data_IF_622908919172
#
_entry.id   IF_622908919172
#
_cell.length_a   1.000
_cell.length_b   1.000
_cell.length_c   1.000
_cell.angle_alpha   90.00
_cell.angle_beta   90.00
_cell.angle_gamma   90.00
#
_symmetry.space_group_name_H-M   'P 1'
#
loop_
_entity.id
_entity.type
_entity.pdbx_description
1 polymer ?
#
# COMPACT_ATOMS: atom_id res chain seq x y z
N UNK A 1 25.49 -8.27 1.11
CA UNK A 1 26.29 -7.65 1.99
C UNK A 1 26.58 -8.45 3.80
N UNK A 2 25.46 -8.61 3.89
CA UNK A 2 25.44 -8.81 5.61
C UNK A 2 25.44 -10.22 5.92
N UNK A 3 25.39 -10.82 4.62
CA UNK A 3 25.02 -12.40 4.76
C UNK A 3 26.77 -13.27 4.28
N UNK A 4 27.53 -11.89 3.17
CA UNK A 4 28.93 -12.29 3.18
C UNK A 4 29.44 -11.59 4.47
N UNK A 5 29.70 -10.74 5.68
CA UNK A 5 29.60 -10.51 6.85
C UNK A 5 29.55 -11.33 7.94
N UNK A 6 28.44 -12.42 7.36
CA UNK A 6 27.92 -13.23 8.31
C UNK A 6 29.02 -14.07 9.47
N UNK A 7 30.03 -14.40 8.50
CA UNK A 7 30.99 -15.78 8.74
C UNK A 7 31.89 -15.27 9.64
N UNK A 8 32.25 -14.10 9.21
CA UNK A 8 33.71 -12.96 9.99
C UNK A 8 32.99 -12.52 11.30
N UNK A 9 31.91 -11.80 11.34
CA UNK A 9 31.50 -10.77 12.42
C UNK A 9 30.06 -11.55 13.43
N UNK A 10 29.97 -13.43 13.23
CA UNK A 10 28.96 -13.95 13.61
C UNK A 10 27.16 -13.48 13.53
N UNK A 11 27.19 -12.55 12.71
CA UNK A 11 25.46 -12.42 12.43
C UNK A 11 24.83 -13.39 12.48
N UNK A 12 23.38 -13.66 13.28
CA UNK A 12 22.45 -14.20 12.96
C UNK A 12 20.97 -13.84 12.09
N UNK A 13 20.79 -12.81 12.14
CA UNK A 13 19.68 -12.06 12.00
C UNK A 13 19.95 -10.90 11.45
N UNK A 14 19.37 -9.84 10.35
CA UNK A 14 19.18 -8.91 9.80
C UNK A 14 17.86 -8.06 10.32
N UNK A 15 18.10 -7.13 11.17
CA UNK A 15 16.75 -5.94 10.94
C UNK A 15 16.67 -5.40 10.38
N UNK A 16 15.24 -5.36 9.94
CA UNK A 16 14.82 -4.32 9.01
C UNK A 16 14.08 -3.18 9.37
N UNK A 17 14.10 -2.25 9.61
CA UNK A 17 13.32 -0.88 9.99
C UNK A 17 13.03 0.02 9.24
N UNK A 18 11.80 0.27 9.18
CA UNK A 18 11.34 1.91 8.55
C UNK A 18 12.22 3.35 9.19
N UNK A 19 12.54 4.26 8.27
CA UNK A 19 13.55 5.10 9.00
C UNK A 19 12.61 6.32 9.57
N UNK A 20 10.71 6.30 9.33
CA UNK A 20 10.35 7.16 9.64
C UNK A 20 9.17 6.68 10.61
N UNK A 21 9.64 5.24 11.49
CA UNK A 21 9.05 4.97 12.84
C UNK A 21 9.85 5.17 13.77
N UNK A 22 9.06 5.19 15.01
CA UNK A 22 9.83 5.91 16.16
C UNK A 22 9.53 4.33 17.14
N UNK A 23 10.56 4.00 17.53
CA UNK A 23 10.79 2.73 18.12
C UNK A 23 11.60 3.04 19.85
N UNK A 24 11.12 1.83 21.06
CA UNK A 24 11.54 2.05 22.09
C UNK A 24 12.86 1.05 22.04
N UNK A 25 13.88 1.99 22.87
CA UNK A 25 15.14 1.28 22.97
C UNK A 25 14.95 -0.40 23.72
N UNK A 26 14.01 -0.56 24.38
CA UNK A 26 13.65 -1.91 25.07
C UNK A 26 12.77 -2.68 24.43
N UNK A 27 12.58 -2.25 23.21
CA UNK A 27 12.18 -3.60 21.71
C UNK A 27 13.11 -4.15 20.87
N UNK A 28 14.44 -3.46 21.23
CA UNK A 28 15.62 -3.97 20.40
C UNK A 28 16.39 -4.95 21.43
N UNK A 29 16.19 -4.42 22.86
CA UNK A 29 16.29 -5.12 24.14
C UNK A 29 15.88 -6.48 24.13
N UNK A 30 14.18 -6.23 24.01
CA UNK A 30 14.01 -7.69 24.16
C UNK A 30 13.53 -8.52 22.88
N UNK A 31 13.80 -7.92 21.61
CA UNK A 31 14.17 -8.59 19.98
C UNK A 31 15.57 -9.53 21.07
N UNK A 32 16.56 -9.02 21.29
CA UNK A 32 17.66 -9.97 21.45
C UNK A 32 17.22 -10.93 22.79
N UNK A 33 16.96 -10.51 24.00
CA UNK A 33 16.85 -11.78 24.70
C UNK A 33 15.75 -12.34 24.16
N UNK A 34 14.68 -12.40 23.43
CA UNK A 34 13.93 -13.73 22.55
C UNK A 34 14.88 -14.41 21.70
N UNK A 35 15.59 -14.03 20.96
CA UNK A 35 16.33 -14.49 19.75
C UNK A 35 17.96 -15.27 20.67
N UNK A 36 18.11 -14.53 21.98
CA UNK A 36 18.93 -15.73 23.24
C UNK A 36 18.19 -16.86 23.61
N UNK A 37 17.10 -17.04 24.33
CA UNK A 37 15.75 -17.67 24.57
C UNK A 37 15.01 -19.03 23.44
N UNK A 38 15.41 -18.43 22.43
CA UNK A 38 14.51 -19.33 21.32
C UNK A 38 14.58 -20.62 21.59
N UNK A 39 13.72 -21.63 21.49
CA UNK A 39 13.69 -22.89 20.94
C UNK A 39 14.22 -23.46 19.70
N UNK A 40 15.19 -24.33 19.70
CA UNK A 40 15.62 -24.98 18.16
C UNK A 40 14.55 -24.76 16.96
N UNK A 41 13.21 -25.18 16.93
CA UNK A 41 12.31 -25.80 16.50
C UNK A 41 12.19 -23.94 16.15
N UNK A 42 11.86 -22.92 16.46
CA UNK A 42 11.85 -21.13 15.92
C UNK A 42 12.98 -20.70 15.72
N UNK A 43 14.10 -21.34 15.30
CA UNK A 43 15.21 -20.34 14.86
C UNK A 43 15.15 -19.75 13.43
N UNK A 44 14.35 -20.48 12.75
CA UNK A 44 13.84 -20.13 11.41
C UNK A 44 12.63 -19.02 11.54
N UNK A 45 12.27 -18.62 12.33
CA UNK A 45 10.87 -17.67 12.62
C UNK A 45 11.78 -16.13 12.74
N UNK A 46 10.78 -15.36 11.82
CA UNK A 46 11.14 -13.97 11.54
C UNK A 46 10.18 -13.45 12.58
N UNK A 47 10.94 -12.52 13.48
CA UNK A 47 9.94 -11.63 14.66
C UNK A 47 10.21 -10.76 13.81
N UNK A 48 8.62 -10.14 14.14
CA UNK A 48 8.13 -8.73 13.56
C UNK A 48 7.81 -7.69 15.13
N UNK A 49 7.15 -6.68 14.61
CA UNK A 49 6.93 -5.80 15.27
C UNK A 49 5.80 -5.16 15.51
N UNK A 50 4.84 -4.97 16.05
CA UNK A 50 3.64 -4.54 16.47
C UNK A 50 3.64 -3.02 15.89
N UNK A 51 2.62 -2.95 15.24
CA UNK A 51 1.89 -1.56 14.66
C UNK A 51 1.47 -0.68 15.71
N UNK A 52 2.27 0.57 15.77
CA UNK A 52 0.77 1.57 16.57
C UNK A 52 1.27 2.54 16.10
N UNK A 53 -0.04 3.37 16.67
CA UNK A 53 -0.63 4.64 15.69
C UNK A 53 0.48 5.90 16.62
N UNK A 54 1.45 6.86 15.51
CA UNK A 54 1.94 7.65 16.09
C UNK A 54 1.09 9.12 17.01
N UNK A 55 0.34 9.50 16.95
CA UNK A 55 -0.71 10.08 16.84
C UNK A 55 -1.47 9.82 17.80
N UNK A 56 -1.99 8.04 18.34
CA UNK A 56 -2.55 7.75 19.32
C UNK A 56 -1.83 6.46 19.96
N UNK A 57 -1.02 7.17 20.97
CA UNK A 57 0.16 5.46 20.88
C UNK A 57 -0.02 4.33 21.36
N UNK A 58 -1.77 4.24 22.37
CA UNK A 58 -1.80 3.46 22.99
C UNK A 58 -3.14 2.87 21.82
N UNK A 59 -2.56 2.98 20.31
CA UNK A 59 -3.65 2.61 19.47
C UNK A 59 -2.73 1.12 18.75
N UNK A 60 -2.73 -0.05 19.14
CA UNK A 60 -2.54 -0.96 17.98
C UNK A 60 -3.36 -1.00 17.05
N UNK A 61 -2.42 -0.94 15.28
CA UNK A 61 -2.62 -1.06 14.23
C UNK A 61 -3.16 -1.96 13.86
N UNK A 62 -1.80 -3.29 13.73
CA UNK A 62 -1.63 -4.07 13.49
C UNK A 62 -0.44 -4.94 14.21
N UNK A 63 -0.77 -6.52 14.33
CA UNK A 63 0.02 -7.08 14.59
C UNK A 63 0.84 -8.61 13.52
N UNK A 64 0.96 -8.11 12.41
CA UNK A 64 0.89 -9.34 11.46
C UNK A 64 -0.11 -8.99 10.42
N UNK A 65 -0.10 -9.21 9.35
CA UNK A 65 -1.15 -9.40 8.66
C UNK A 65 -1.66 -11.02 7.70
N UNK A 66 -2.64 -11.11 7.05
CA UNK A 66 -2.66 -11.70 6.05
C UNK A 66 -3.25 -11.05 4.67
N UNK A 67 -2.50 -12.05 3.13
CA UNK A 67 -2.86 -11.45 2.45
C UNK A 67 -4.00 -12.02 1.34
N UNK A 68 -4.75 -11.53 1.21
CA UNK A 68 -6.15 -12.25 0.24
C UNK A 68 -5.93 -11.65 -1.09
N UNK A 69 -5.25 -11.72 -1.88
CA UNK A 69 -5.53 -11.32 -3.68
C UNK A 69 -5.28 -9.94 -3.82
N UNK A 70 -4.65 -9.15 -2.86
CA UNK A 70 -4.91 -7.57 -3.04
C UNK A 70 -5.25 -6.62 -1.82
N UNK A 71 -5.90 -7.77 -1.27
CA UNK A 71 -6.80 -7.28 0.20
C UNK A 71 -5.47 -7.34 1.27
N UNK A 72 -5.15 -6.56 1.82
CA UNK A 72 -4.02 -6.37 3.48
C UNK A 72 -5.33 -7.10 4.15
N UNK A 73 -5.23 -8.02 5.36
CA UNK A 73 -6.18 -7.91 6.50
C UNK A 73 -5.45 -8.17 7.58
N UNK A 74 -4.78 -6.74 8.31
CA UNK A 74 -4.73 -6.60 9.46
C UNK A 74 -5.23 -7.45 10.32
N UNK A 75 -4.32 -8.16 11.39
CA UNK A 75 -4.14 -8.79 12.37
C UNK A 75 -3.95 -8.27 13.92
N UNK A 76 -5.21 -8.38 14.59
CA UNK A 76 -5.41 -7.69 16.03
C UNK A 76 -5.54 -6.14 15.49
N UNK A 77 -6.00 -5.63 14.72
CA UNK A 77 -6.43 -3.69 14.28
C UNK A 77 -7.10 -3.71 15.04
N UNK A 78 -6.82 -2.35 15.79
CA UNK A 78 -7.74 -1.34 16.25
C UNK A 78 -7.66 -1.63 18.10
N UNK A 79 -6.56 -2.32 18.57
CA UNK A 79 -6.60 -2.41 19.74
C UNK A 79 -6.56 -1.52 20.98
N UNK A 80 -6.81 -0.89 21.77
CA UNK A 80 -6.67 0.36 22.85
C UNK A 80 -5.99 -0.65 24.02
N UNK A 81 -4.00 -0.62 23.81
CA UNK A 81 -3.45 -1.27 24.85
C UNK A 81 -3.81 -0.82 26.13
N UNK A 82 -4.23 0.45 26.42
CA UNK A 82 -4.57 0.85 27.91
C UNK A 82 -5.43 -0.59 28.81
N UNK A 83 -6.26 -1.43 27.85
CA UNK A 83 -7.28 -2.31 28.47
C UNK A 83 -6.86 -3.21 28.26
N UNK A 84 -6.74 -4.05 29.61
CA UNK A 84 -5.45 -5.09 30.01
C UNK A 84 -6.63 -6.34 29.09
N UNK A 85 -7.38 -6.62 28.72
CA UNK A 85 -8.21 -7.27 27.35
C UNK A 85 -7.96 -7.44 26.32
N UNK A 86 -7.84 -6.12 26.08
CA UNK A 86 -7.07 -5.68 24.45
C UNK A 86 -5.78 -5.95 24.76
N UNK A 87 -4.54 -6.09 25.98
CA UNK A 87 -3.30 -6.32 25.66
C UNK A 87 -3.31 -8.02 25.39
N UNK A 88 -4.02 -8.65 26.16
CA UNK A 88 -4.52 -10.50 26.16
C UNK A 88 -4.45 -10.57 25.01
N UNK A 89 -5.95 -10.11 24.23
CA UNK A 89 -5.92 -10.41 23.27
C UNK A 89 -5.00 -9.87 21.80
N UNK A 90 -3.82 -9.00 22.20
CA UNK A 90 -2.94 -9.34 21.42
C UNK A 90 -1.97 -10.05 21.03
N UNK A 91 -1.47 -10.78 22.12
CA UNK A 91 -1.21 -12.15 22.13
C UNK A 91 -1.41 -13.49 22.00
N UNK A 92 -3.30 -13.59 21.86
CA UNK A 92 -3.72 -14.63 20.70
C UNK A 92 -3.61 -15.14 19.37
N UNK A 93 -2.66 -16.00 19.87
CA UNK A 93 -2.37 -16.87 18.04
C UNK A 93 -3.80 -17.40 17.48
N UNK A 94 -4.66 -16.85 17.47
CA UNK A 94 -5.90 -17.34 16.73
C UNK A 94 -5.98 -17.43 15.35
N UNK A 95 -4.75 -16.76 14.28
CA UNK A 95 -4.70 -17.03 12.94
C UNK A 95 -3.66 -16.90 12.20
N UNK A 96 -3.05 -17.53 11.33
CA UNK A 96 -1.79 -17.31 10.85
C UNK A 96 -1.32 -15.73 10.58
N UNK A 97 -0.05 -15.98 10.79
CA UNK A 97 0.82 -14.73 10.26
C UNK A 97 1.07 -15.15 8.77
N UNK A 98 0.76 -14.23 7.85
CA UNK A 98 1.39 -14.55 6.03
C UNK A 98 2.80 -13.67 6.45
N UNK A 99 2.77 -12.30 6.93
CA UNK A 99 3.90 -11.48 6.76
C UNK A 99 3.70 -10.37 7.51
N UNK A 100 4.73 -10.04 8.08
CA UNK A 100 4.70 -8.54 9.41
C UNK A 100 5.67 -7.17 7.82
N UNK A 101 5.04 -5.92 7.92
CA UNK A 101 5.73 -4.75 7.95
C UNK A 101 7.46 -4.67 8.13
N UNK A 102 7.73 -4.25 7.08
CA UNK A 102 9.54 -3.88 7.15
C UNK A 102 9.47 -2.63 8.01
N UNK A 103 8.52 -1.99 8.50
CA UNK A 103 9.03 -1.05 9.70
C UNK A 103 9.73 -1.82 11.08
N UNK A 104 9.71 -3.23 10.86
CA UNK A 104 10.28 -3.53 12.64
C UNK A 104 10.43 -5.51 12.24
N UNK A 105 11.28 -5.81 11.28
CA UNK A 105 11.18 -7.18 10.60
C UNK A 105 12.84 -7.61 11.13
N UNK A 106 12.99 -8.50 11.74
CA UNK A 106 13.93 -9.45 11.96
C UNK A 106 14.40 -10.68 11.62
N UNK A 107 14.91 -11.11 10.40
CA UNK A 107 15.04 -11.96 9.67
C UNK A 107 16.25 -12.79 10.26
N UNK A 108 15.87 -14.50 10.21
CA UNK A 108 17.17 -15.44 10.25
C UNK A 108 17.69 -15.38 8.92
N UNK A 109 19.02 -14.98 9.32
CA UNK A 109 19.99 -15.38 8.15
C UNK A 109 20.08 -16.72 7.38
N UNK A 110 19.55 -17.58 8.00
CA UNK A 110 19.40 -18.96 7.95
C UNK A 110 18.37 -18.89 6.19
N UNK A 111 17.52 -18.05 6.76
CA UNK A 111 16.40 -18.01 5.30
C UNK A 111 16.63 -17.08 4.47
N UNK A 112 17.71 -16.58 4.49
CA UNK A 112 17.94 -15.72 3.11
C UNK A 112 19.14 -16.77 3.14
N UNK A 113 18.91 -16.75 1.08
CA UNK A 113 20.09 -17.04 0.21
C UNK A 113 20.28 -16.09 -1.35
N UNK A 114 21.64 -16.64 -1.89
CA UNK A 114 21.21 -15.90 -3.00
C UNK A 114 20.11 -16.33 -4.06
N UNK A 115 19.11 -16.33 -3.95
CA UNK A 115 18.90 -16.88 -4.84
C UNK A 115 16.80 -16.57 -4.75
N UNK A 116 16.83 -16.10 -2.99
CA UNK A 116 15.63 -15.65 -2.43
C UNK A 116 15.14 -14.46 -2.21
N UNK A 117 16.58 -13.32 -2.99
CA UNK A 117 16.29 -11.87 -2.37
C UNK A 117 15.07 -11.18 -2.70
N UNK A 118 14.85 -9.93 -2.22
CA UNK A 118 13.70 -9.34 -2.81
C UNK A 118 13.36 -9.19 -3.87
N UNK A 119 11.83 -9.19 -4.43
CA UNK A 119 11.64 -9.03 -5.87
C UNK A 119 11.87 -6.82 -5.63
N UNK A 120 12.54 -7.02 -7.36
CA UNK A 120 12.82 -5.25 -7.72
C UNK A 120 10.98 -4.68 -7.70
N UNK A 121 10.50 -4.94 -7.28
CA UNK A 121 8.98 -4.03 -6.83
C UNK A 121 8.71 -3.14 -6.41
N UNK A 122 10.17 -2.54 -5.99
CA UNK A 122 10.38 -0.53 -5.58
C UNK A 122 8.80 -0.11 -4.91
N UNK A 123 9.06 0.55 -3.62
CA UNK A 123 7.91 0.93 -2.69
C UNK A 123 6.73 0.31 -3.02
N UNK A 124 6.12 -0.20 -1.61
CA UNK A 124 4.93 -0.64 -1.03
C UNK A 124 4.61 -2.22 -1.79
N UNK A 125 4.57 -3.19 -0.91
CA UNK A 125 3.85 -4.44 -0.98
C UNK A 125 5.53 -5.23 -0.87
N UNK A 126 6.57 -4.87 -0.84
CA UNK A 126 8.12 -5.64 -1.35
C UNK A 126 8.33 -6.65 0.29
N UNK A 127 7.40 -5.94 1.44
CA UNK A 127 7.11 -6.96 2.57
C UNK A 127 5.98 -8.09 2.28
N UNK A 128 5.12 -7.58 1.84
CA UNK A 128 4.33 -8.63 1.71
C UNK A 128 4.45 -10.29 0.87
N UNK A 129 5.58 -9.49 -0.48
CA UNK A 129 5.82 -10.38 -1.43
C UNK A 129 6.98 -11.48 -0.68
N UNK A 130 7.96 -10.32 0.21
CA UNK A 130 9.02 -11.59 0.92
C UNK A 130 8.81 -12.01 1.88
N UNK A 131 7.48 -11.54 3.08
CA UNK A 131 6.77 -12.09 4.10
C UNK A 131 6.36 -13.63 3.62
N UNK A 132 5.61 -13.60 2.39
CA UNK A 132 4.99 -14.69 2.03
C UNK A 132 5.67 -15.83 1.36
N UNK A 133 6.86 -15.13 0.86
CA UNK A 133 7.75 -16.14 0.01
C UNK A 133 8.86 -16.81 0.71
N UNK A 134 9.14 -15.92 1.41
CA UNK A 134 10.45 -16.38 2.54
C UNK A 134 9.69 -16.86 4.05
N UNK A 135 9.39 -16.23 4.69
CA UNK A 135 8.62 -16.11 5.90
C UNK A 135 7.51 -17.00 5.95
N UNK A 136 6.89 -17.99 5.04
CA UNK A 136 6.24 -18.51 5.26
C UNK A 136 5.00 -19.26 6.26
N UNK A 137 4.75 -18.06 6.90
CA UNK A 137 3.87 -18.76 8.22
C UNK A 137 4.66 -18.62 9.28
N UNK A 138 5.71 -18.31 9.32
CA UNK A 138 6.65 -18.37 10.39
C UNK A 138 6.85 -17.64 11.07
N UNK A 139 6.17 -17.06 11.77
CA UNK A 139 6.69 -15.77 12.36
C UNK A 139 6.37 -15.36 13.95
N UNK A 140 7.28 -14.76 14.50
CA UNK A 140 6.42 -14.55 16.44
C UNK A 140 6.36 -12.59 16.27
N UNK A 141 5.74 -12.78 16.68
CA UNK A 141 4.98 -11.19 17.34
C UNK A 141 4.75 -11.33 18.89
N UNK A 142 5.22 -10.66 19.78
CA UNK A 142 5.20 -10.59 21.18
C UNK A 142 5.00 -8.89 21.58
N UNK A 143 4.10 -8.99 22.84
CA UNK A 143 4.17 -7.72 23.19
C UNK A 143 5.59 -6.90 23.71
N UNK A 144 6.05 -5.63 23.80
CA UNK A 144 7.30 -5.10 23.78
C UNK A 144 7.85 -4.85 22.64
N UNK A 145 8.05 -5.61 21.43
CA UNK A 145 8.47 -5.22 20.21
C UNK A 145 7.95 -4.86 19.47
N UNK A 146 7.27 -3.26 19.59
CA UNK A 146 6.51 -2.80 19.06
C UNK A 146 7.62 -1.29 18.68
N UNK A 147 6.43 -0.37 17.44
CA UNK A 147 6.82 0.70 16.72
C UNK A 147 5.81 1.73 16.76
N UNK A 148 5.91 2.86 16.97
CA UNK A 148 4.96 3.86 16.44
C UNK A 148 5.25 4.47 14.86
N UNK A 149 4.52 4.40 14.08
CA UNK A 149 4.37 5.02 12.89
C UNK A 149 2.95 6.02 12.72
N UNK A 150 3.24 7.31 11.30
CA UNK A 150 1.69 7.98 11.10
C UNK A 150 0.94 7.09 10.71
N UNK A 151 -0.25 7.41 10.79
CA UNK A 151 -1.59 6.67 9.55
C UNK A 151 -1.22 7.00 8.61
N UNK A 152 -1.46 5.66 7.89
CA UNK A 152 -1.16 5.92 6.37
C UNK A 152 -2.44 6.64 6.08
N UNK A 153 -3.52 6.60 6.72
CA UNK A 153 -4.88 7.38 5.91
C UNK A 153 -5.02 8.86 5.65
N UNK A 154 -3.90 9.20 6.23
CA UNK A 154 -3.69 11.00 6.03
C UNK A 154 -2.89 11.47 4.99
N UNK A 155 -2.63 10.01 3.89
CA UNK A 155 -0.99 10.64 2.93
C UNK A 155 -1.77 10.74 1.44
N UNK A 156 -1.33 11.64 0.72
CA UNK A 156 -1.86 11.23 -0.84
C UNK A 156 -1.59 10.22 -1.30
N UNK A 157 -2.85 10.04 -2.00
CA UNK A 157 -2.55 8.74 -3.07
C UNK A 157 -1.40 8.65 -3.83
N UNK A 158 -1.56 9.72 -4.63
CA UNK A 158 -0.76 9.97 -5.67
C UNK A 158 -0.43 9.04 -6.21
N UNK A 159 1.28 8.56 -6.98
CA UNK A 159 1.39 7.43 -7.53
C UNK A 159 1.92 5.83 -6.68
N UNK A 160 1.24 6.04 -5.21
CA UNK A 160 1.09 4.53 -5.04
C UNK A 160 -0.12 3.97 -5.73
N UNK A 161 -1.32 4.60 -6.43
CA UNK A 161 -2.58 3.68 -7.22
C UNK A 161 -1.33 3.33 -8.65
N UNK A 162 -0.15 3.40 -8.45
CA UNK A 162 0.46 2.75 -9.68
C UNK A 162 1.13 1.49 -9.30
N UNK A 163 1.82 1.80 -8.04
CA UNK A 163 2.42 0.67 -7.76
C UNK A 163 1.40 -0.54 -6.72
N UNK A 164 0.73 0.08 -6.28
CA UNK A 164 -0.64 -1.05 -5.50
C UNK A 164 -0.94 -1.52 -7.01
N UNK A 165 -1.37 -1.21 -7.79
CA UNK A 165 -1.93 -2.09 -8.85
C UNK A 165 -0.97 -3.09 -9.28
N UNK A 166 0.40 -2.26 -9.94
CA UNK A 166 1.38 -3.49 -10.72
C UNK A 166 2.10 -3.94 -9.92
N UNK A 167 2.54 -3.90 -8.42
CA UNK A 167 2.90 -4.85 -7.33
C UNK A 167 2.25 -5.80 -6.89
N UNK A 168 0.90 -5.71 -6.87
CA UNK A 168 -0.64 -6.30 -6.31
C UNK A 168 -0.26 -7.67 -7.32
N UNK A 169 -0.55 -7.24 -8.93
CA UNK A 169 -0.37 -8.25 -9.75
C UNK A 169 0.80 -8.91 -9.91
N UNK A 170 1.93 -8.46 -9.60
CA UNK A 170 2.81 -9.41 -9.58
C UNK A 170 3.08 -10.43 -8.65
N UNK A 171 2.87 -10.08 -7.07
CA UNK A 171 2.58 -11.07 -6.25
C UNK A 171 1.90 -12.16 -6.40
N UNK A 172 0.31 -11.40 -6.83
CA UNK A 172 -0.80 -12.61 -6.93
C UNK A 172 -0.24 -13.43 -8.33
N UNK A 173 0.19 -13.36 -9.38
CA UNK A 173 0.83 -14.15 -10.07
C UNK A 173 1.81 -14.83 -9.84
N UNK A 174 2.66 -14.74 -8.55
CA UNK A 174 3.70 -15.59 -8.56
C UNK A 174 3.32 -16.46 -6.80
N UNK A 175 2.05 -15.41 -5.95
CA UNK A 175 2.02 -15.81 -5.02
C UNK A 175 0.73 -16.60 -4.83
N UNK A 176 -0.43 -16.34 -5.74
CA UNK A 176 -1.70 -16.92 -6.01
C UNK A 176 -2.47 -17.27 -7.25
N UNK A 177 -2.06 -18.81 -7.22
CA UNK A 177 -2.43 -19.64 -8.48
C UNK A 177 -3.97 -19.31 -9.00
N UNK A 178 -4.42 -19.22 -7.81
CA UNK A 178 -5.73 -19.08 -7.96
C UNK A 178 -6.69 -17.46 -8.50
N UNK A 179 -5.29 -16.50 -8.67
CA UNK A 179 -5.82 -15.26 -9.12
C UNK A 179 -6.49 -15.61 -10.59
N UNK A 180 -6.92 -14.61 -10.80
CA UNK A 180 -7.47 -15.09 -12.32
C UNK A 180 -7.08 -13.51 -12.92
N UNK A 181 -7.69 -13.71 -14.55
CA UNK A 181 -7.82 -12.33 -15.54
C UNK A 181 -9.07 -11.33 -14.90
N UNK A 182 -9.69 -12.29 -14.49
CA UNK A 182 -11.08 -11.31 -14.02
C UNK A 182 -10.76 -10.78 -13.01
N UNK A 183 -10.38 -11.13 -12.08
CA UNK A 183 -9.85 -10.90 -10.79
C UNK A 183 -9.02 -9.41 -11.13
N UNK A 184 -8.06 -9.89 -11.83
CA UNK A 184 -7.20 -8.39 -12.13
C UNK A 184 -8.03 -7.51 -13.24
N UNK A 185 -8.97 -7.57 -14.05
CA UNK A 185 -9.80 -7.09 -14.54
C UNK A 185 -10.32 -6.46 -13.52
N UNK A 186 -11.03 -6.92 -12.51
CA UNK A 186 -12.23 -5.96 -11.44
C UNK A 186 -11.17 -4.95 -10.68
N UNK A 187 -9.78 -5.64 -10.14
CA UNK A 187 -9.09 -4.71 -9.61
C UNK A 187 -9.22 -3.34 -10.44
N UNK A 188 -8.50 -2.98 -11.50
CA UNK A 188 -8.15 -2.42 -12.36
C UNK A 188 -9.69 -1.56 -12.50
N UNK A 189 -10.35 -2.06 -13.39
CA UNK A 189 -11.56 -1.43 -13.71
C UNK A 189 -12.25 -0.58 -11.57
N UNK A 190 -12.07 -0.89 -10.90
CA UNK A 190 -12.59 -0.46 -9.80
C UNK A 190 -11.60 0.55 -9.41
N UNK A 191 -10.33 0.41 -9.25
CA UNK A 191 -9.24 1.76 -9.03
C UNK A 191 -9.76 2.60 -10.30
N UNK A 192 -9.60 2.61 -11.23
CA UNK A 192 -10.08 3.48 -12.63
C UNK A 192 -11.46 4.14 -12.01
N UNK A 193 -12.48 3.77 -11.67
CA UNK A 193 -14.18 4.22 -11.08
C UNK A 193 -13.84 4.78 -10.11
N UNK A 194 -13.18 4.53 -8.74
CA UNK A 194 -12.82 5.23 -7.72
C UNK A 194 -12.19 6.31 -8.27
N UNK A 195 -11.44 6.98 -9.05
CA UNK A 195 -10.64 8.10 -9.26
C UNK A 195 -11.23 8.87 -10.56
N UNK A 196 -12.10 8.08 -11.28
CA UNK A 196 -13.30 8.87 -12.10
C UNK A 196 -14.59 9.65 -11.65
N UNK A 197 -14.77 9.13 -9.77
CA UNK A 197 -16.01 9.30 -8.80
C UNK A 197 -15.41 10.53 -8.39
N UNK A 198 -13.99 10.43 -8.10
CA UNK A 198 -13.19 11.56 -7.11
C UNK A 198 -13.11 12.71 -8.12
N UNK A 199 -13.31 12.49 -9.58
CA UNK A 199 -12.32 13.53 -10.52
C UNK A 199 -11.10 13.70 -10.37
N UNK A 200 -10.54 12.44 -9.74
CA UNK A 200 -8.85 12.35 -9.92
C UNK A 200 -8.74 12.11 -11.14
N UNK A 201 -8.64 12.87 -12.08
CA UNK A 201 -8.71 11.76 -13.73
C UNK A 201 -6.81 11.79 -13.85
N UNK A 202 -6.11 12.30 -13.06
CA UNK A 202 -4.28 12.28 -13.64
C UNK A 202 -4.49 10.62 -12.88
N UNK A 203 -5.51 10.45 -11.87
CA UNK A 203 -4.90 9.46 -11.13
C UNK A 203 -5.04 7.79 -12.35
N UNK A 204 -5.94 8.42 -13.02
CA UNK A 204 -6.58 6.91 -13.66
C UNK A 204 -5.32 6.78 -15.15
N UNK A 205 -4.42 7.89 -14.91
CA UNK A 205 -3.17 7.00 -15.81
C UNK A 205 -2.21 6.38 -15.10
N UNK A 206 -1.90 6.55 -13.67
CA UNK A 206 -1.55 5.70 -12.94
C UNK A 206 -2.00 4.50 -13.04
N UNK A 207 -3.13 3.59 -13.09
CA UNK A 207 -3.96 3.18 -12.91
C UNK A 207 -4.12 2.14 -14.42
N UNK A 208 -3.89 3.02 -15.33
CA UNK A 208 -3.89 2.23 -17.19
C UNK A 208 -2.28 2.16 -17.04
N UNK A 209 -1.25 2.78 -16.70
CA UNK A 209 0.17 2.97 -16.78
C UNK A 209 0.88 1.47 -15.95
N UNK A 210 -0.22 1.11 -14.76
CA UNK A 210 0.57 -0.48 -14.26
C UNK A 210 -0.14 -1.49 -14.48
N UNK A 211 -1.56 -1.25 -15.26
CA UNK A 211 -1.54 -2.64 -15.98
C UNK A 211 -1.09 -2.60 -17.35
N UNK A 212 -0.65 -1.74 -17.63
CA UNK A 212 0.23 -1.65 -18.94
C UNK A 212 1.57 -2.56 -18.70
N UNK A 213 2.05 -1.60 -17.84
CA UNK A 213 3.56 -2.42 -17.07
C UNK A 213 3.99 -3.83 -16.74
N UNK A 214 3.06 -4.08 -15.80
CA UNK A 214 2.56 -5.60 -15.78
C UNK A 214 2.12 -6.70 -16.93
N UNK A 215 1.23 -6.02 -17.76
CA UNK A 215 1.11 -6.50 -18.61
C UNK A 215 2.40 -7.19 -19.88
N UNK A 216 3.08 -6.30 -19.73
CA UNK A 216 4.86 -6.21 -20.58
C UNK A 216 5.37 -7.76 -20.27
N UNK A 217 5.07 -7.79 -18.80
CA UNK A 217 5.65 -9.36 -18.59
C UNK A 217 7.12 -9.23 -17.92
N UNK A 218 7.58 -10.22 -17.36
CA UNK A 218 8.98 -10.20 -16.45
C UNK A 218 10.25 -9.75 -17.04
N UNK A 219 10.23 -9.83 -18.43
CA UNK A 219 11.20 -9.04 -19.28
C UNK A 219 11.29 -7.67 -18.87
N UNK A 220 9.99 -7.10 -19.52
CA UNK A 220 10.16 -5.82 -19.21
C UNK A 220 10.44 -5.27 -17.52
N UNK A 221 10.15 -5.63 -16.40
CA UNK A 221 10.48 -5.74 -15.05
C UNK A 221 11.76 -5.67 -14.87
N UNK A 222 12.95 -6.77 -15.57
CA UNK A 222 14.57 -7.45 -15.11
C UNK A 222 15.13 -6.36 -16.15
N UNK A 223 14.58 -5.27 -16.84
CA UNK A 223 15.22 -4.15 -17.57
C UNK A 223 14.83 -2.83 -16.89
N UNK A 224 13.80 -2.77 -16.18
CA UNK A 224 13.37 -1.80 -15.43
C UNK A 224 13.87 -1.13 -14.86
N UNK A 225 14.63 0.46 -15.46
CA UNK A 225 15.24 1.26 -14.09
C UNK A 225 14.12 2.12 -13.21
N UNK A 226 13.93 1.44 -11.95
CA UNK A 226 12.99 1.83 -10.83
C UNK A 226 12.89 3.38 -10.46
N UNK A 227 14.25 3.91 -10.35
CA UNK A 227 14.31 4.83 -9.68
C UNK A 227 14.15 6.42 -10.95
N UNK A 228 14.69 5.94 -12.16
CA UNK A 228 13.96 6.51 -13.51
C UNK A 228 12.26 6.50 -13.66
N UNK A 229 11.84 5.66 -13.69
CA UNK A 229 10.18 4.99 -13.89
C UNK A 229 9.69 5.50 -12.28
N UNK A 230 10.66 5.67 -11.18
CA UNK A 230 9.62 6.53 -9.88
C UNK A 230 9.83 8.33 -10.10
N UNK A 231 10.88 8.89 -10.57
CA UNK A 231 10.61 10.04 -11.49
C UNK A 231 9.60 10.54 -12.30
N UNK A 232 9.36 9.75 -13.26
CA UNK A 232 8.58 10.04 -14.35
C UNK A 232 6.75 9.91 -13.69
N UNK A 233 7.05 8.85 -12.80
CA UNK A 233 5.56 8.76 -11.89
C UNK A 233 4.98 10.27 -10.82
N UNK A 234 6.28 10.55 -10.67
CA UNK A 234 6.15 11.49 -9.08
C UNK A 234 5.98 13.33 -10.24
N UNK A 235 6.27 13.23 -11.83
CA UNK A 235 5.78 13.91 -12.54
C UNK A 235 4.62 13.75 -13.14
N UNK A 236 3.93 13.15 -13.42
CA UNK A 236 2.30 13.02 -13.40
C UNK A 236 1.63 13.44 -12.69
N UNK A 237 2.08 13.64 -11.39
CA UNK A 237 0.97 14.05 -10.01
C UNK A 237 0.43 15.23 -9.81
N UNK A 238 -0.56 15.37 -9.40
CA UNK A 238 -1.36 16.50 -9.28
C UNK A 238 -0.05 17.62 -8.68
N UNK A 239 -0.02 18.94 -8.63
CA UNK A 239 0.79 19.79 -7.88
C UNK A 239 0.30 20.08 -7.07
N UNK A 240 0.61 19.54 -5.28
CA UNK A 240 -0.10 20.66 -3.86
C UNK A 240 0.54 21.72 -3.58
N UNK A 241 -0.12 22.13 -3.13
CA UNK A 241 0.12 23.56 -2.54
C UNK A 241 0.00 23.77 -0.69
N UNK A 242 0.25 24.81 -0.48
CA UNK A 242 0.25 24.52 0.99
C UNK A 242 -1.66 24.68 1.32
N UNK A 243 -2.31 24.53 2.08
CA UNK A 243 -3.98 24.38 2.48
C UNK A 243 -3.77 26.49 3.40
N UNK A 244 -2.73 27.28 3.89
CA UNK A 244 -2.85 28.60 3.46
C UNK A 244 -3.22 29.10 2.10
N UNK A 245 -2.77 28.63 1.15
CA UNK A 245 -3.33 29.04 -0.10
C UNK A 245 -4.69 29.13 -0.40
N UNK A 246 -5.73 28.41 0.29
CA UNK A 246 -6.53 28.32 0.06
C UNK A 246 -7.65 28.86 1.12
N UNK A 247 -7.39 29.28 1.90
CA UNK A 247 -7.81 30.10 3.52
C UNK A 247 -8.47 30.89 2.79
N UNK A 248 -9.73 31.26 2.57
CA UNK A 248 -10.80 31.99 2.26
C UNK A 248 -11.47 31.52 0.83
N UNK A 249 -10.80 30.78 0.37
CA UNK A 249 -11.25 30.48 -1.09
C UNK A 249 -13.14 30.08 -1.03
N UNK A 250 -13.66 30.72 -1.81
CA UNK A 250 -15.11 30.15 -2.08
C UNK A 250 -15.70 30.20 -0.12
N UNK A 251 -15.22 31.23 0.69
CA UNK A 251 -15.03 30.90 2.04
C UNK A 251 -14.82 29.82 3.12
N UNK A 252 -13.67 29.17 2.35
CA UNK A 252 -13.30 27.88 3.43
C UNK A 252 -13.17 28.52 4.51
N UNK A 253 -12.66 28.17 5.48
CA UNK A 253 -11.94 28.22 6.49
C UNK A 253 -10.72 27.73 6.43
N UNK A 254 -9.43 27.95 7.65
CA UNK A 254 -8.57 27.25 8.11
C UNK A 254 -9.05 25.79 8.60
N UNK A 255 -9.89 25.63 9.65
CA UNK A 255 -10.53 24.56 10.65
C UNK A 255 -11.14 23.79 9.53
N UNK A 256 -11.83 24.51 8.50
CA UNK A 256 -12.35 23.40 7.42
C UNK A 256 -11.15 22.02 6.79
N UNK A 257 -10.05 23.65 6.14
CA UNK A 257 -8.78 22.65 5.30
C UNK A 257 -8.04 21.91 6.37
N UNK A 258 -7.72 22.19 7.99
CA UNK A 258 -7.02 21.25 8.59
C UNK A 258 -8.26 20.08 9.09
N UNK A 259 -9.26 20.08 9.33
CA UNK A 259 -10.07 19.05 9.78
C UNK A 259 -10.89 17.99 8.96
N UNK A 260 -10.17 17.66 7.49
CA UNK A 260 -10.60 17.01 6.19
C UNK A 260 -11.54 16.47 7.05
N UNK A 261 -12.84 16.12 6.99
CA UNK A 261 -13.35 14.80 7.90
C UNK A 261 -13.22 13.57 7.13
N UNK A 262 -12.16 12.43 8.19
CA UNK A 262 -11.93 11.44 8.40
C UNK A 262 -13.25 10.53 8.26
N UNK A 263 -14.22 10.86 8.57
CA UNK A 263 -15.68 9.98 9.02
C UNK A 263 -15.70 8.67 7.42
N UNK A 264 -16.28 7.60 7.93
CA UNK A 264 -17.15 6.79 7.52
C UNK A 264 -18.65 7.38 7.05
N UNK A 265 -19.05 7.98 6.14
CA UNK A 265 -20.11 8.52 5.76
C UNK A 265 -21.21 7.65 5.64
N UNK A 266 -21.37 6.48 6.60
CA UNK A 266 -22.35 5.61 5.84
C UNK A 266 -23.92 6.06 5.72
N UNK A 267 -24.39 5.98 3.91
CA UNK A 267 -25.19 6.37 3.93
C UNK A 267 -26.16 4.99 4.05
N UNK A 268 -27.84 5.25 4.28
CA UNK A 268 -29.02 4.28 4.08
C UNK A 268 -28.74 3.42 2.55
N UNK A 269 -29.23 2.48 2.80
CA UNK A 269 -29.34 1.54 1.18
C UNK A 269 -29.77 2.09 -0.12
N UNK A 270 -31.02 3.27 0.24
CA UNK A 270 -31.66 3.28 -1.11
C UNK A 270 -30.82 4.64 -1.78
N UNK A 271 -30.08 5.52 -0.57
CA UNK A 271 -29.24 6.50 -1.05
C UNK A 271 -28.19 6.58 -1.55
N UNK A 272 -27.99 5.11 -1.13
CA UNK A 272 -26.14 4.85 -2.11
C UNK A 272 -27.09 4.19 -3.31
N UNK A 273 -28.08 4.00 -3.64
CA UNK A 273 -28.71 3.07 -4.96
C UNK A 273 -28.74 4.32 -5.91
N UNK A 274 -29.44 5.64 -5.19
CA UNK A 274 -29.57 7.16 -5.85
C UNK A 274 -28.03 7.44 -6.34
N UNK A 275 -26.83 7.44 -5.37
CA UNK A 275 -25.91 7.80 -5.79
C UNK A 275 -25.24 7.03 -6.77
N UNK A 276 -25.06 5.86 -7.01
CA UNK A 276 -25.06 4.60 -7.76
C UNK A 276 -25.47 4.73 -9.22
N UNK A 277 -26.97 5.42 -9.45
CA UNK A 277 -27.42 5.37 -10.52
C UNK A 277 -27.15 6.65 -11.35
N UNK A 278 -27.42 7.54 -10.02
CA UNK A 278 -27.06 9.28 -10.74
C UNK A 278 -25.48 9.13 -11.08
N UNK A 279 -24.84 8.70 -10.85
CA UNK A 279 -23.12 8.47 -11.08
C UNK A 279 -22.59 9.71 -10.12
N UNK A 280 -23.51 9.18 -8.43
CA UNK A 280 -22.89 10.75 -7.93
C UNK A 280 -23.55 11.72 -8.12
N UNK A 281 -24.60 11.67 -8.38
CA UNK A 281 -24.75 13.18 -8.92
C UNK A 281 -24.35 13.79 -10.38
N UNK A 282 -23.07 12.99 -11.29
CA UNK A 282 -22.64 13.74 -11.81
C UNK A 282 -23.42 14.31 -13.19
N UNK A 283 -24.15 13.68 -13.27
CA UNK A 283 -25.00 14.21 -14.66
C UNK A 283 -26.05 15.57 -14.36
N UNK A 284 -26.20 15.96 -12.66
CA UNK A 284 -27.33 17.39 -12.31
C UNK A 284 -26.75 18.07 -12.36
N UNK A 285 -26.99 19.03 -12.64
CA UNK A 285 -26.35 20.40 -12.34
C UNK A 285 -25.77 20.58 -10.92
N UNK A 286 -24.34 21.45 -11.00
CA UNK A 286 -23.49 21.56 -9.69
C UNK A 286 -24.51 22.22 -8.60
N UNK A 287 -23.80 22.45 -7.49
CA UNK A 287 -24.32 23.35 -6.54
C UNK A 287 -23.24 24.46 -6.48
N UNK A 288 -23.09 25.41 -7.62
CA UNK A 288 -22.04 26.51 -7.70
C UNK A 288 -21.43 26.89 -6.85
N UNK A 289 -22.38 27.31 -5.62
CA UNK A 289 -21.77 28.43 -4.19
C UNK A 289 -20.91 27.54 -3.20
N UNK A 290 -21.16 25.61 -3.48
CA UNK A 290 -20.22 24.77 -2.54
C UNK A 290 -19.21 24.51 -3.05
N UNK A 291 -18.06 24.49 -2.42
CA UNK A 291 -16.93 24.00 -2.15
C UNK A 291 -16.54 22.65 -1.12
N UNK A 292 -16.19 22.30 -1.39
CA UNK A 292 -15.98 20.96 -0.23
C UNK A 292 -14.56 20.76 0.29
N UNK A 293 -13.99 20.26 1.47
CA UNK A 293 -12.77 19.75 1.76
C UNK A 293 -12.94 18.36 1.73
N UNK A 294 -12.16 17.74 1.23
CA UNK A 294 -12.21 16.01 1.73
C UNK A 294 -10.67 15.89 2.24
N UNK A 295 -10.78 14.47 3.00
CA UNK A 295 -9.39 13.67 2.90
C UNK A 295 -9.31 12.44 1.86
N UNK A 296 -7.60 12.04 1.65
CA UNK A 296 -7.34 11.57 0.44
C UNK A 296 -8.40 10.35 0.27
N UNK A 297 -8.48 9.44 1.44
CA UNK A 297 -9.74 8.33 1.06
C UNK A 297 -10.85 8.72 1.62
N UNK A 298 -11.06 10.14 1.83
CA UNK A 298 -12.84 10.62 1.63
C UNK A 298 -13.94 9.78 1.36
N UNK A 299 -14.99 10.36 1.67
CA UNK A 299 -16.10 9.77 1.37
C UNK A 299 -16.51 10.39 -0.21
N UNK A 300 -16.38 9.65 -1.28
CA UNK A 300 -16.98 10.07 -2.46
C UNK A 300 -18.70 10.52 -2.68
N UNK A 301 -18.96 10.26 -1.18
CA UNK A 301 -20.66 10.73 -1.03
C UNK A 301 -20.93 12.42 -0.89
N UNK A 302 -19.79 12.67 -0.21
CA UNK A 302 -19.63 14.16 0.00
C UNK A 302 -19.48 15.04 -1.17
N UNK A 303 -18.97 14.36 -2.92
CA UNK A 303 -19.01 15.13 -3.56
C UNK A 303 -20.53 15.37 -4.45
N UNK A 304 -21.71 14.74 -3.89
CA UNK A 304 -22.90 14.32 -3.89
C UNK A 304 -23.18 15.98 -5.15
N UNK A 305 -23.10 16.02 -6.40
CA UNK A 305 -23.30 17.25 -7.15
C UNK A 305 -22.36 18.48 -6.93
N UNK A 306 -21.11 18.38 -6.65
CA UNK A 306 -20.56 18.99 -6.14
C UNK A 306 -19.60 19.18 -7.25
N UNK A 307 -18.94 20.82 -7.69
CA UNK A 307 -17.89 20.93 -8.70
C UNK A 307 -16.94 20.97 -8.76
N UNK A 308 -16.53 21.19 -7.70
CA UNK A 308 -15.02 21.25 -7.30
C UNK A 308 -14.63 20.98 -5.82
N UNK A 309 -13.74 20.60 -5.14
CA UNK A 309 -13.36 20.21 -3.85
C UNK A 309 -11.56 20.54 -3.69
N UNK A 310 -11.32 20.79 -2.57
CA UNK A 310 -10.05 20.53 -2.08
C UNK A 310 -9.88 19.39 -1.48
N UNK A 311 -8.59 18.40 -1.91
CA UNK A 311 -7.71 17.43 -0.83
C UNK A 311 -7.31 17.65 0.01
N UNK A 312 -7.25 17.43 1.41
CA UNK A 312 -5.70 18.05 2.07
C UNK A 312 -5.18 16.62 3.06
N UNK A 313 -4.43 16.91 3.23
CA UNK A 313 -3.49 15.68 3.81
C UNK A 313 -3.13 16.24 5.43
N UNK A 314 -2.11 15.02 5.72
CA UNK A 314 -2.03 15.48 7.24
C UNK A 314 -0.74 16.31 7.49
N UNK A 315 -0.31 16.68 6.13
CA UNK A 315 1.07 17.29 6.21
C UNK A 315 0.67 18.96 5.59
N UNK A 316 -0.48 19.30 5.89
CA UNK A 316 -1.31 20.93 5.73
C UNK A 316 -0.83 20.84 3.84
N UNK A 317 -0.81 19.65 3.16
CA UNK A 317 -0.80 20.03 1.37
C UNK A 317 -1.96 20.21 1.00
N UNK A 318 -2.18 20.39 0.30
CA UNK A 318 -3.80 20.44 -0.53
C UNK A 318 -3.74 20.27 -1.87
N UNK A 319 -5.06 19.65 -2.95
CA UNK A 319 -4.75 19.30 -4.20
C UNK A 319 -6.55 20.03 -4.20
N UNK A 320 -6.45 21.01 -5.58
CA UNK A 320 -7.67 21.38 -5.50
C UNK A 320 -8.00 20.21 -6.94
N UNK A 321 -9.38 20.17 -6.99
CA UNK A 321 -10.02 18.88 -7.61
C UNK A 321 -11.08 19.42 -8.48
N UNK A 322 -11.31 19.40 -9.59
CA UNK A 322 -12.47 19.96 -10.21
C UNK A 322 -13.37 19.03 -11.42
N UNK A 323 -14.68 18.76 -11.22
CA UNK A 323 -14.95 18.07 -12.09
C UNK A 323 -15.62 18.23 -13.57
N UNK A 324 -14.81 17.67 -14.54
CA UNK A 324 -14.37 18.01 -15.93
C UNK A 324 -15.63 16.94 -16.67
N UNK A 325 -16.47 17.02 -17.75
CA UNK A 325 -17.06 16.06 -18.24
C UNK A 325 -16.29 15.24 -19.25
N UNK A 326 -15.34 16.36 -20.08
CA UNK A 326 -14.33 15.75 -21.38
C UNK A 326 -13.59 14.43 -20.79
N UNK A 327 -12.82 14.71 -19.89
CA UNK A 327 -11.89 14.03 -18.69
C UNK A 327 -12.93 12.72 -17.92
N UNK A 328 -13.80 13.08 -17.57
CA UNK A 328 -15.30 11.72 -17.63
C UNK A 328 -15.12 10.87 -18.59
N UNK A 329 -15.50 11.60 -19.77
CA UNK A 329 -15.21 9.99 -20.82
C UNK A 329 -14.31 10.07 -21.35
N UNK A 330 -13.29 10.85 -21.41
CA UNK A 330 -11.64 10.14 -21.27
C UNK A 330 -11.69 8.91 -19.99
N UNK A 331 -11.71 9.32 -19.12
CA UNK A 331 -11.43 8.46 -17.90
C UNK A 331 -12.30 6.74 -18.43
N UNK A 332 -13.53 6.93 -19.03
CA UNK A 332 -13.99 5.79 -19.40
C UNK A 332 -13.54 4.98 -20.73
N UNK A 333 -13.03 6.05 -21.72
CA UNK A 333 -12.33 5.17 -22.75
C UNK A 333 -11.19 4.61 -22.33
N UNK A 334 -10.57 4.88 -21.17
CA UNK A 334 -9.08 4.83 -20.76
C UNK A 334 -9.24 3.40 -19.98
N UNK A 335 -10.85 2.91 -19.24
CA UNK A 335 -11.20 2.32 -18.60
C UNK A 335 -11.00 0.54 -19.89
N UNK A 336 -11.68 1.05 -20.40
CA UNK A 336 -12.55 0.06 -21.70
C UNK A 336 -10.85 -0.44 -22.77
N UNK A 337 -9.78 0.44 -22.46
CA UNK A 337 -8.61 0.34 -23.38
C UNK A 337 -7.76 -0.65 -21.95
N UNK A 338 -7.85 -0.28 -21.02
CA UNK A 338 -7.18 -1.01 -20.24
C UNK A 338 -7.94 -2.74 -19.69
N UNK A 339 -8.91 -2.61 -19.81
CA UNK A 339 -9.75 -3.79 -20.04
C UNK A 339 -9.30 -4.83 -21.34
N UNK A 340 -9.29 -3.88 -22.55
CA UNK A 340 -9.04 -4.63 -23.89
C UNK A 340 -7.36 -5.42 -23.39
N UNK A 341 -6.28 -4.13 -22.70
CA UNK A 341 -5.04 -4.60 -22.75
C UNK A 341 -4.78 -6.10 -22.09
N UNK A 342 -6.06 -6.09 -20.94
CA UNK A 342 -5.66 -7.17 -19.63
C UNK A 342 -6.45 -8.91 -20.53
N UNK A 343 -7.30 -8.17 -21.05
CA UNK A 343 -8.02 -9.54 -22.09
C UNK A 343 -7.02 -10.07 -22.72
N UNK A 344 -6.08 -8.92 -23.64
CA UNK A 344 -4.93 -9.79 -24.28
C UNK A 344 -3.87 -10.14 -23.86
N UNK A 345 -3.18 -9.50 -23.16
CA UNK A 345 -1.86 -9.85 -22.36
C UNK A 345 -1.61 -10.44 -21.24
N UNK A 346 -3.24 -10.67 -20.20
CA UNK A 346 -2.77 -11.15 -18.96
C UNK A 346 -2.10 -12.35 -18.67
N UNK A 347 -2.54 -13.51 -19.10
CA UNK A 347 -2.21 -14.99 -19.25
C UNK A 347 -1.06 -14.94 -19.42
N UNK A 348 -0.25 -14.47 -20.78
CA UNK A 348 1.25 -14.39 -21.07
C UNK A 348 1.94 -13.92 -19.95
N UNK A 349 1.75 -12.50 -19.34
CA UNK A 349 2.25 -12.03 -18.48
C UNK A 349 2.23 -12.86 -16.94
N UNK A 350 1.31 -13.02 -16.51
CA UNK A 350 1.09 -13.91 -15.57
C UNK A 350 2.11 -15.00 -15.33
N UNK A 351 1.99 -15.75 -16.39
CA UNK A 351 2.85 -16.88 -17.13
C UNK A 351 4.31 -16.60 -16.39
N UNK A 352 4.67 -15.56 -17.22
CA UNK A 352 6.22 -15.31 -17.45
C UNK A 352 6.20 -14.49 -15.60
N UNK A 353 5.62 -14.14 -15.27
CA UNK A 353 6.18 -13.75 -13.79
C UNK A 353 6.01 -15.07 -12.68
N UNK A 354 5.32 -16.09 -13.06
CA UNK A 354 5.16 -17.53 -12.32
C UNK A 354 6.02 -18.34 -12.31
N UNK A 355 6.76 -18.60 -13.92
CA UNK A 355 7.71 -19.40 -14.14
C UNK A 355 9.14 -18.90 -14.13
N UNK A 356 9.71 -17.11 -14.20
CA UNK A 356 10.71 -17.06 -14.22
C UNK A 356 11.33 -15.97 -12.75
N UNK A 357 9.99 -15.71 -11.77
CA UNK A 357 10.44 -14.74 -10.64
C UNK A 357 11.72 -15.15 -9.78
N UNK A 358 12.50 -15.94 -10.42
CA UNK A 358 13.87 -16.46 -9.72
C UNK A 358 14.74 -15.88 -10.42
N UNK A 359 14.67 -15.79 -11.78
CA UNK A 359 15.68 -14.70 -12.24
C UNK A 359 15.74 -12.95 -11.29
N UNK A 360 14.54 -12.71 -11.11
CA UNK A 360 14.44 -11.37 -10.42
C UNK A 360 15.37 -11.61 -9.22
N UNK A 361 14.97 -12.70 -8.33
CA UNK A 361 15.83 -12.44 -7.07
C UNK A 361 16.87 -13.22 -6.42
N UNK A 362 17.71 -13.28 -8.06
CA UNK A 362 19.33 -13.98 -7.87
C UNK A 362 19.93 -12.81 -7.34
N UNK A 363 21.13 -13.24 -6.80
CA UNK A 363 22.73 -12.27 -6.71
C UNK A 363 22.89 -11.90 -7.52
N UNK A 364 22.83 -12.50 -9.19
CA UNK A 364 23.31 -11.94 -10.13
C UNK A 364 22.61 -10.57 -11.11
N UNK A 365 21.02 -10.73 -10.85
CA UNK A 365 20.20 -9.86 -11.30
C UNK A 365 20.26 -8.33 -9.89
N UNK A 366 20.60 -9.02 -9.02
CA UNK A 366 20.79 -7.04 -8.08
C UNK A 366 22.37 -6.70 -8.34
N UNK A 367 23.59 -7.73 -8.50
CA UNK A 367 24.55 -6.96 -8.78
C UNK A 367 24.47 -6.43 -9.89
N UNK A 368 23.53 -6.60 -11.04
CA UNK A 368 23.58 -5.80 -12.37
C UNK A 368 22.89 -4.88 -11.96
N UNK A 369 21.52 -4.48 -11.55
CA UNK A 369 20.99 -3.74 -10.96
C UNK A 369 21.62 -3.15 -10.53
N UNK A 370 22.36 -2.80 -9.43
CA UNK A 370 23.09 -2.03 -8.52
C UNK A 370 24.29 -1.34 -9.16
N UNK A 371 24.61 -2.21 -10.02
CA UNK A 371 26.27 -1.73 -10.89
C UNK A 371 27.50 -2.62 -9.85
N UNK A 372 26.85 -3.09 -9.66
CA UNK A 372 28.21 -3.94 -8.22
C UNK A 372 28.77 -5.33 -8.83
N UNK A 373 30.00 -5.37 -9.09
CA UNK A 373 30.65 -6.45 -9.67
C UNK A 373 30.95 -7.67 -8.61
#
# INVERSE_FOLDING_TARGET
ETKKRQKEMGFTHVLLMADDATISSAAIELNYILLSYLKPEYFGHTIGGKLLVLNVPYLQFEAGAQWNKGKIKALKNDLDIRQLDMVLESEIEDKPIEYTGWWYCCIPLSEIDDNNLPLPIFIHRDDIEYGLRVGRGRFILINGICIWHEAFAGKMPGMLDYYDIRNEAIINAIQCPDYTKEDFKKAVKRAIWVNISRYRYKYIEYNYRAAEDFCKGIDWLLETDSEKLHKELIGMNYKAKKIEDYIGYKGLTEEELVSGEQGDYKLPFISRLLHKITLNGYFFPVKKDKVTVNAPYGSVYKLFRIGEYIVTDNYQNAIYIARDRKEFFRGRKVMKQAMKLIDEKYDAAAKSYRERYKELVSEDFWKKYLGID
#
